data_IF_925724890115
#
_entry.id   IF_925724890115
#
_cell.length_a   1.000
_cell.length_b   1.000
_cell.length_c   1.000
_cell.angle_alpha   90.00
_cell.angle_beta   90.00
_cell.angle_gamma   90.00
#
_symmetry.space_group_name_H-M   'P 1'
#
loop_
_entity.id
_entity.type
_entity.pdbx_description
1 polymer ?
#
# COMPACT_ATOMS: atom_id res chain seq x y z
N UNK A 1 1.31 -2.81 -15.37
CA UNK A 1 1.68 -3.04 -14.08
C UNK A 1 3.39 -2.84 -14.53
N UNK A 2 4.02 -3.02 -15.75
CA UNK A 2 5.39 -3.20 -16.25
C UNK A 2 5.81 -1.65 -16.37
N UNK A 3 5.16 -0.81 -16.75
CA UNK A 3 5.22 0.57 -17.17
C UNK A 3 5.52 1.63 -15.61
N UNK A 4 4.73 1.09 -14.84
CA UNK A 4 4.94 1.50 -12.99
C UNK A 4 6.25 1.83 -12.29
N UNK A 5 6.90 0.15 -12.92
CA UNK A 5 8.30 0.09 -12.48
C UNK A 5 9.54 0.45 -12.82
N UNK A 6 9.19 1.54 -13.65
CA UNK A 6 10.26 2.91 -14.47
C UNK A 6 9.97 3.89 -13.31
N UNK A 7 8.68 4.18 -13.05
CA UNK A 7 8.40 5.26 -11.75
C UNK A 7 8.76 5.28 -10.68
N UNK A 8 8.88 4.04 -10.06
CA UNK A 8 8.98 3.52 -8.72
C UNK A 8 10.29 3.85 -7.99
N UNK A 9 10.32 4.67 -7.56
CA UNK A 9 11.60 5.23 -7.22
C UNK A 9 12.32 3.95 -6.14
N UNK A 10 12.03 3.04 -5.68
CA UNK A 10 12.69 1.75 -4.66
C UNK A 10 12.84 0.85 -5.66
N UNK A 11 14.07 0.59 -5.72
CA UNK A 11 14.74 -0.42 -6.13
C UNK A 11 14.57 -2.01 -5.60
N UNK A 12 14.00 -2.08 -4.52
CA UNK A 12 13.64 -3.46 -3.67
C UNK A 12 13.08 -4.34 -4.83
N UNK A 13 14.02 -5.96 -4.38
CA UNK A 13 12.89 -7.03 -5.01
C UNK A 13 11.71 -7.41 -4.88
N UNK A 14 10.75 -7.56 -6.04
CA UNK A 14 9.41 -7.96 -4.96
C UNK A 14 9.53 -9.68 -4.13
N UNK A 15 8.18 -9.36 -3.98
CA UNK A 15 7.98 -10.63 -3.11
C UNK A 15 7.41 -11.57 -3.79
N UNK A 16 7.73 -12.78 -2.97
CA UNK A 16 7.38 -14.24 -4.06
C UNK A 16 5.74 -14.52 -3.72
N UNK A 17 5.07 -15.33 -4.57
CA UNK A 17 3.76 -15.65 -4.26
C UNK A 17 3.27 -16.21 -2.97
N UNK A 18 4.12 -16.81 -2.22
CA UNK A 18 4.16 -17.53 -1.10
C UNK A 18 3.91 -16.44 -0.11
N UNK A 19 4.39 -15.64 0.24
CA UNK A 19 4.40 -14.06 1.04
C UNK A 19 3.17 -13.53 1.10
N UNK A 20 2.87 -13.28 0.10
CA UNK A 20 1.53 -12.65 -0.31
C UNK A 20 0.33 -13.09 -0.57
N UNK A 21 0.46 -14.50 -0.48
CA UNK A 21 -0.85 -15.44 -0.02
C UNK A 21 -0.93 -15.40 1.65
N UNK A 22 0.41 -15.58 2.25
CA UNK A 22 0.20 -15.65 3.67
C UNK A 22 -0.08 -14.57 4.02
N UNK A 23 -0.04 -13.76 3.76
CA UNK A 23 -0.30 -12.27 3.60
C UNK A 23 -1.80 -11.93 3.90
N UNK A 24 -2.66 -12.32 2.79
CA UNK A 24 -3.72 -12.36 2.38
C UNK A 24 -4.55 -13.26 3.38
N UNK A 25 -3.97 -13.90 3.92
CA UNK A 25 -4.57 -15.15 4.55
C UNK A 25 -4.49 -14.46 6.25
N UNK A 26 -3.27 -14.01 6.93
CA UNK A 26 -3.23 -13.73 7.85
C UNK A 26 -3.83 -12.13 8.18
N UNK A 27 -3.87 -11.15 7.09
CA UNK A 27 -4.99 -9.98 7.09
C UNK A 27 -6.29 -10.58 6.85
N UNK A 28 -6.85 -11.39 6.58
CA UNK A 28 -8.55 -12.05 6.19
C UNK A 28 -8.40 -11.19 5.11
N UNK A 29 -7.77 -11.14 4.07
CA UNK A 29 -8.43 -10.13 2.79
C UNK A 29 -7.32 -10.23 1.59
N UNK A 30 -8.43 -10.37 0.68
CA UNK A 30 -7.90 -11.04 -0.87
C UNK A 30 -7.36 -9.39 -1.31
N UNK A 31 -6.01 -9.51 -1.76
CA UNK A 31 -5.37 -8.15 -2.63
C UNK A 31 -6.13 -8.10 -4.18
N UNK A 32 -6.26 -6.78 -4.44
CA UNK A 32 -6.45 -6.40 -5.61
C UNK A 32 -5.19 -7.16 -6.11
N UNK A 33 -5.59 -6.96 -8.25
CA UNK A 33 -4.77 -7.94 -9.05
C UNK A 33 -3.69 -7.02 -9.22
N UNK A 34 -3.60 -5.37 -9.14
CA UNK A 34 -2.84 -4.48 -9.66
C UNK A 34 -1.82 -4.44 -8.12
N UNK A 35 -2.40 -4.71 -7.43
CA UNK A 35 -1.63 -4.61 -6.12
C UNK A 35 -0.22 -5.47 -5.93
N UNK A 36 -0.88 -6.73 -5.73
CA UNK A 36 -0.81 -8.15 -5.70
C UNK A 36 0.72 -8.02 -6.65
N UNK A 37 0.23 -7.64 -8.22
CA UNK A 37 1.38 -7.41 -9.47
C UNK A 37 2.32 -6.49 -9.06
N UNK A 38 2.28 -5.44 -8.12
CA UNK A 38 2.77 -4.22 -7.63
C UNK A 38 3.83 -4.98 -6.74
N UNK A 39 3.78 -5.73 -5.88
CA UNK A 39 4.74 -6.68 -4.65
C UNK A 39 5.11 -7.79 -5.61
N UNK A 40 5.14 -8.36 -6.44
CA UNK A 40 5.71 -9.54 -7.52
C UNK A 40 6.87 -8.73 -8.10
N UNK A 41 6.83 -7.45 -8.49
CA UNK A 41 7.41 -6.28 -8.74
C UNK A 41 8.66 -5.52 -7.63
N UNK A 42 8.12 -5.14 -6.86
CA UNK A 42 8.85 -4.39 -5.75
C UNK A 42 8.46 -4.64 -4.60
N UNK A 43 8.75 -4.67 -3.83
CA UNK A 43 8.63 -4.67 -2.12
C UNK A 43 8.74 -3.26 -1.19
N UNK A 44 7.50 -2.45 -0.68
CA UNK A 44 8.19 -1.29 -0.16
C UNK A 44 8.08 -0.45 -1.54
N UNK A 45 7.07 -0.09 -2.13
CA UNK A 45 7.00 1.20 -3.08
C UNK A 45 7.07 1.89 -2.70
N UNK A 46 8.07 2.97 -2.90
CA UNK A 46 7.74 4.50 -2.74
C UNK A 46 7.42 5.10 -4.01
N UNK A 47 6.48 5.59 -3.84
CA UNK A 47 5.89 6.41 -4.94
C UNK A 47 5.52 8.43 -4.49
N UNK A 48 6.36 8.46 -5.21
CA UNK A 48 6.66 10.27 -4.67
C UNK A 48 6.71 10.37 -3.43
N UNK A 49 5.72 11.14 -2.60
CA UNK A 49 6.26 11.03 -0.72
C UNK A 49 5.51 9.72 -0.33
N UNK A 50 4.46 9.27 -0.94
CA UNK A 50 3.87 7.48 -0.20
C UNK A 50 4.77 6.50 -0.52
N UNK A 51 4.97 6.15 0.85
CA UNK A 51 5.87 4.49 1.34
C UNK A 51 4.63 3.38 1.50
N UNK A 52 4.41 2.57 0.45
CA UNK A 52 4.00 0.97 0.76
C UNK A 52 4.38 0.19 2.05
N UNK A 53 3.31 0.06 2.60
CA UNK A 53 4.04 -1.41 3.92
C UNK A 53 4.44 -2.11 2.85
N UNK A 54 5.69 -2.64 3.44
CA UNK A 54 6.41 -4.18 3.05
C UNK A 54 5.52 -5.45 3.36
N UNK A 55 5.72 -6.23 2.63
CA UNK A 55 5.39 -7.47 3.11
C UNK A 55 6.53 -8.48 3.38
N UNK A 56 6.09 -9.02 4.48
CA UNK A 56 7.00 -9.40 5.14
C UNK A 56 7.72 -10.60 4.82
N UNK A 57 9.75 -10.28 4.32
CA UNK A 57 10.23 -10.94 3.88
C UNK A 57 11.52 -11.83 4.67
N UNK A 58 11.55 -13.29 4.67
CA UNK A 58 12.30 -13.82 5.48
C UNK A 58 13.97 -13.46 5.54
N UNK A 59 13.83 -13.15 3.69
CA UNK A 59 15.41 -12.58 3.46
C UNK A 59 15.76 -10.77 3.85
N UNK A 60 14.91 -10.16 4.23
CA UNK A 60 14.77 -9.22 5.02
C UNK A 60 14.08 -8.72 6.04
N UNK A 61 13.85 -9.57 7.20
CA UNK A 61 13.19 -9.71 8.00
C UNK A 61 13.11 -8.08 8.87
N UNK A 62 14.94 -7.48 9.07
CA UNK A 62 14.72 -6.64 9.59
C UNK A 62 14.40 -5.06 8.97
N UNK A 63 14.26 -5.32 7.52
CA UNK A 63 13.30 -4.08 6.95
C UNK A 63 11.81 -4.35 6.82
N UNK A 64 11.77 -5.42 6.79
CA UNK A 64 10.27 -6.01 6.74
C UNK A 64 9.49 -5.82 8.14
N UNK A 65 9.75 -5.59 9.31
CA UNK A 65 9.40 -5.86 10.65
C UNK A 65 7.92 -4.94 10.72
N UNK A 66 8.28 -3.52 9.86
CA UNK A 66 6.98 -3.00 10.32
C UNK A 66 6.21 -3.03 8.68
N UNK A 67 5.75 -4.29 9.13
CA UNK A 67 4.73 -4.91 7.63
C UNK A 67 3.02 -4.46 7.87
N UNK A 68 2.73 -4.84 6.80
CA UNK A 68 1.09 -4.23 6.93
C UNK A 68 0.48 -5.37 7.46
N UNK A 69 0.76 -6.22 8.06
CA UNK A 69 -0.10 -6.70 8.91
C UNK A 69 -0.15 -6.36 10.43
N UNK A 70 0.77 -5.90 11.07
CA UNK A 70 1.64 -4.84 11.90
C UNK A 70 0.64 -4.23 11.82
N UNK A 71 0.52 -3.02 10.71
CA UNK A 71 0.54 -1.56 10.18
C UNK A 71 -1.37 -1.77 10.61
N UNK A 72 -1.96 -2.57 10.74
CA UNK A 72 -3.27 -3.05 10.43
C UNK A 72 -3.06 -3.62 11.94
N UNK A 73 -2.89 -4.73 12.62
CA UNK A 73 -3.30 -4.97 13.35
C UNK A 73 -2.72 -4.26 15.14
N UNK A 74 -1.90 -3.46 14.85
CA UNK A 74 -0.81 -3.34 16.27
C UNK A 74 -1.25 -1.44 16.31
N UNK A 75 -0.79 -0.93 15.31
CA UNK A 75 -0.71 -0.16 14.96
C UNK A 75 -1.44 1.01 14.44
N UNK A 76 -2.87 0.59 13.74
CA UNK A 76 -3.93 0.81 13.33
C UNK A 76 -4.77 2.16 13.74
N UNK A 77 -5.08 3.00 13.69
CA UNK A 77 -6.14 4.17 14.70
C UNK A 77 -7.29 3.92 14.68
N UNK A 78 -7.73 3.99 15.75
CA UNK A 78 -8.75 3.45 15.70
C UNK A 78 -9.88 4.25 15.24
N UNK A 79 -10.04 5.72 14.76
CA UNK A 79 -10.34 6.13 13.69
C UNK A 79 -11.08 5.77 12.28
N UNK A 80 -9.97 4.63 11.87
CA UNK A 80 -9.61 3.97 10.66
C UNK A 80 -10.80 2.87 10.93
N UNK A 81 -12.15 3.34 10.21
CA UNK A 81 -13.20 2.02 10.15
C UNK A 81 -12.63 0.61 9.27
N UNK A 82 -12.97 -0.12 10.68
CA UNK A 82 -12.50 -1.91 10.29
C UNK A 82 -12.32 -2.25 8.73
N UNK A 83 -13.05 -1.55 8.02
CA UNK A 83 -13.27 -2.50 6.31
C UNK A 83 -12.44 -1.39 5.77
N UNK A 84 -11.40 -0.57 6.12
CA UNK A 84 -10.67 0.05 5.34
C UNK A 84 -8.64 -1.06 5.95
N UNK A 85 -8.23 -0.97 5.01
CA UNK A 85 -6.72 -1.68 5.38
C UNK A 85 -6.11 -1.21 5.03
N UNK A 86 -4.93 -0.67 5.85
CA UNK A 86 -4.01 0.74 5.71
C UNK A 86 -2.84 -0.04 5.07
N UNK A 87 -2.61 0.77 3.85
CA UNK A 87 -1.18 0.43 2.98
C UNK A 87 0.03 1.27 2.54
N UNK A 88 -0.16 1.98 3.37
CA UNK A 88 1.07 2.72 3.35
C UNK A 88 0.60 4.46 3.84
N UNK A 89 1.92 5.27 3.84
CA UNK A 89 1.83 6.12 4.33
C UNK A 89 2.71 7.47 3.89
N UNK A 90 2.34 8.67 4.05
CA UNK A 90 3.41 9.56 3.54
C UNK A 90 4.70 10.16 4.67
N UNK A 91 4.85 9.78 5.67
CA UNK A 91 5.47 10.13 6.62
C UNK A 91 4.83 11.08 7.55
N UNK A 92 3.75 12.08 6.84
CA UNK A 92 2.96 13.14 8.14
C UNK A 92 1.81 12.39 8.67
N UNK A 93 1.28 11.38 8.97
CA UNK A 93 0.46 10.54 9.40
C UNK A 93 -0.87 10.48 8.60
N UNK A 94 -1.05 11.25 7.55
CA UNK A 94 -1.83 10.48 6.71
C UNK A 94 -1.76 9.20 5.72
N UNK A 95 -2.99 8.53 5.66
CA UNK A 95 -3.14 6.99 5.42
C UNK A 95 -3.11 6.90 4.12
N UNK A 96 -2.57 5.59 3.28
CA UNK A 96 -3.74 5.08 2.32
C UNK A 96 -4.05 3.86 2.34
N UNK A 97 -5.32 3.24 1.71
CA UNK A 97 -6.09 2.46 2.34
C UNK A 97 -6.96 1.74 0.93
N UNK A 98 -7.09 0.78 1.04
CA UNK A 98 -8.62 -0.30 0.16
C UNK A 98 -9.55 -0.66 1.02
N UNK A 99 -10.53 -0.48 0.57
CA UNK A 99 -11.83 -0.56 1.15
C UNK A 99 -11.89 -2.25 0.89
N UNK A 100 -11.76 -2.99 2.03
CA UNK A 100 -12.37 -4.77 2.02
C UNK A 100 -13.84 -4.54 2.06
N UNK A 101 -14.33 -5.27 1.46
CA UNK A 101 -15.43 -6.21 1.25
C UNK A 101 -15.70 -7.58 2.09
N UNK A 102 -16.13 -7.78 3.12
CA UNK A 102 -16.32 -9.47 2.92
C UNK A 102 -14.62 -9.92 2.97
N UNK A 103 -13.66 -9.41 3.17
CA UNK A 103 -12.34 -10.14 3.23
C UNK A 103 -11.96 -9.66 1.47
N UNK A 104 -12.30 -8.85 0.91
CA UNK A 104 -11.88 -8.37 -0.83
C UNK A 104 -11.29 -7.03 -0.70
N UNK A 105 -10.24 -7.06 -0.66
CA UNK A 105 -10.10 -5.61 -1.37
C UNK A 105 -10.51 -4.91 -2.88
N UNK A 106 -11.25 -3.77 -2.68
CA UNK A 106 -11.47 -3.18 -3.94
C UNK A 106 -10.33 -2.37 -4.62
N UNK A 107 -10.49 -2.19 -5.75
CA UNK A 107 -8.72 -1.63 -6.28
C UNK A 107 -9.00 0.22 -6.22
N UNK A 108 -10.30 1.19 -5.92
CA UNK A 108 -10.25 2.38 -5.23
C UNK A 108 -9.00 2.46 -4.34
N UNK A 109 -8.37 3.50 -4.39
CA UNK A 109 -7.35 4.14 -3.36
C UNK A 109 -7.90 4.93 -2.54
N UNK A 110 -8.17 4.96 -1.14
CA UNK A 110 -8.52 5.99 -0.35
C UNK A 110 -7.07 6.35 0.44
N UNK A 111 -7.45 7.76 0.73
CA UNK A 111 -6.83 8.76 1.90
C UNK A 111 -7.67 9.05 2.67
N UNK A 112 -6.83 8.73 3.87
CA UNK A 112 -7.34 9.01 5.40
C UNK A 112 -6.30 10.12 5.89
N UNK A 113 -7.26 11.05 6.18
CA UNK A 113 -6.86 12.61 6.76
C UNK A 113 -6.72 12.15 8.09
N UNK A 114 -5.16 12.52 8.81
CA UNK A 114 -4.64 12.29 10.30
C UNK A 114 -5.29 13.67 11.02
N UNK A 115 -5.35 14.57 10.29
CA UNK A 115 -5.83 15.49 11.29
C UNK A 115 -7.73 16.04 10.92
N UNK A 116 -8.14 15.33 10.57
CA UNK A 116 -9.55 15.13 10.63
C UNK A 116 -10.34 14.22 10.52
N UNK A 117 -9.37 13.01 10.32
CA UNK A 117 -10.38 11.67 10.50
C UNK A 117 -10.89 11.23 9.55
N UNK A 118 -10.96 12.52 8.27
CA UNK A 118 -11.85 12.22 7.29
C UNK A 118 -11.19 11.37 6.07
N UNK A 119 -11.67 10.05 5.29
CA UNK A 119 -11.39 9.32 4.42
C UNK A 119 -12.42 9.64 3.13
N UNK A 120 -11.30 9.55 1.82
CA UNK A 120 -12.10 10.21 0.46
C UNK A 120 -11.38 8.91 -0.61
N UNK A 121 -12.23 9.54 -1.45
CA UNK A 121 -11.38 8.19 -2.69
C UNK A 121 -10.09 9.29 -3.73
N UNK A 122 -9.00 8.55 -3.46
CA UNK A 122 -8.01 9.19 -3.67
C UNK A 122 -7.59 9.03 -5.49
N UNK A 123 -7.65 7.89 -5.85
CA UNK A 123 -7.39 7.30 -7.26
C UNK A 123 -8.50 6.40 -7.37
N UNK A 124 -9.00 5.92 -8.47
CA UNK A 124 -9.46 4.70 -9.05
C UNK A 124 -9.45 3.62 -9.24
N UNK A 125 -7.66 3.73 -9.29
CA UNK A 125 -7.21 2.04 -9.28
C UNK A 125 -5.38 2.78 -8.63
N UNK A 126 -4.65 1.73 -8.31
CA UNK A 126 -3.28 1.47 -8.27
C UNK A 126 -2.06 1.91 -9.31
N UNK A 127 -2.86 1.76 -10.70
CA UNK A 127 -1.95 2.20 -12.00
C UNK A 127 -2.11 3.66 -11.68
N UNK A 128 -3.41 4.19 -11.77
CA UNK A 128 -3.67 5.53 -12.35
C UNK A 128 -3.27 6.46 -10.60
N UNK A 129 -3.12 5.70 -9.00
CA UNK A 129 -2.49 6.69 -8.39
C UNK A 129 -0.90 6.46 -8.56
N UNK A 130 -0.56 5.81 -9.25
CA UNK A 130 1.17 5.65 -9.28
C UNK A 130 1.67 6.61 -10.55
N UNK A 131 0.91 6.79 -11.07
CA UNK A 131 1.13 7.58 -12.20
C UNK A 131 0.75 8.95 -12.55
N UNK A 132 -0.27 9.56 -11.53
CA UNK A 132 -0.47 11.07 -11.05
C UNK A 132 0.44 11.05 -10.40
N UNK A 133 0.60 10.72 -9.01
CA UNK A 133 1.48 11.18 -7.79
C UNK A 133 3.05 11.18 -8.40
N UNK A 134 3.64 10.43 -9.43
CA UNK A 134 4.66 10.59 -9.99
C UNK A 134 4.61 11.70 -11.09
N UNK A 135 3.64 12.44 -11.50
CA UNK A 135 3.30 13.12 -12.27
C UNK A 135 3.78 14.64 -11.50
N UNK A 136 2.81 14.49 -10.21
CA UNK A 136 3.50 15.96 -9.55
C UNK A 136 4.43 16.17 -9.21
N UNK A 137 5.20 15.32 -8.84
CA UNK A 137 7.23 15.45 -8.25
C UNK A 137 7.64 15.94 -9.87
N UNK A 138 7.34 15.52 -10.76
CA UNK A 138 8.07 16.02 -12.05
C UNK A 138 7.80 17.36 -12.48
N UNK A 139 6.58 18.16 -11.88
CA UNK A 139 6.38 19.36 -11.92
C UNK A 139 6.80 20.42 -10.79
N UNK A 140 7.08 20.16 -9.69
CA UNK A 140 7.90 20.90 -8.64
C UNK A 140 9.15 20.97 -8.60
N UNK A 141 9.72 20.90 -10.01
CA UNK A 141 11.22 21.24 -10.26
C UNK A 141 11.43 22.61 -11.01
#
# INVERSE_FOLDING_TARGET
MKEVRKIIQTRKTGVDEIGIKETEEKLGAIFPEQYRHLFKLVNNAEIGEWTLYPIKDNRNLKKTWDDIIRQNAEIRDEDIPKNFIIIGDDGSGDKLCFKSNNGIMGDIIYLWYHEGAEIEEYAPNLKEFIITTAQEDDFEC
#
